data_IF_242915991420
#
_entry.id   IF_242915991420
#
_cell.length_a   1.000
_cell.length_b   1.000
_cell.length_c   1.000
_cell.angle_alpha   90.00
_cell.angle_beta   90.00
_cell.angle_gamma   90.00
#
_symmetry.space_group_name_H-M   'P 1'
#
loop_
_entity.id
_entity.type
_entity.pdbx_description
1 polymer ?
#
# COMPACT_ATOMS: atom_id res chain seq x y z
N UNK A 1 -25.98 2.27 1.26
CA UNK A 1 -24.60 1.90 1.07
C UNK A 1 -23.52 2.53 1.48
N UNK A 2 -22.42 2.38 1.58
CA UNK A 2 -21.82 2.98 2.21
C UNK A 2 -20.87 4.30 1.52
N UNK A 3 -20.75 5.41 1.52
CA UNK A 3 -20.69 6.87 0.89
C UNK A 3 -19.05 7.59 0.38
N UNK A 4 -18.89 8.07 0.12
CA UNK A 4 -17.67 8.61 -0.02
C UNK A 4 -17.34 9.36 1.02
N UNK A 5 -17.47 10.36 1.87
CA UNK A 5 -17.14 10.46 3.49
C UNK A 5 -16.84 9.21 3.97
N UNK A 6 -17.44 8.33 4.18
CA UNK A 6 -17.07 6.92 5.09
C UNK A 6 -16.26 6.71 4.77
N UNK A 7 -15.64 6.36 3.67
CA UNK A 7 -14.26 5.97 2.89
C UNK A 7 -12.95 6.78 3.34
N UNK A 8 -13.05 8.09 2.96
CA UNK A 8 -12.75 9.06 3.48
C UNK A 8 -11.98 9.17 4.95
N UNK A 9 -12.82 9.74 5.43
CA UNK A 9 -12.45 9.34 6.91
C UNK A 9 -12.06 8.29 7.10
N UNK A 10 -12.28 7.36 7.42
CA UNK A 10 -11.67 5.85 7.64
C UNK A 10 -10.36 5.62 7.34
N UNK A 11 -10.12 5.79 5.64
CA UNK A 11 -9.05 6.00 5.21
C UNK A 11 -8.11 6.49 5.82
N UNK A 12 -8.53 8.27 6.46
CA UNK A 12 -7.10 8.97 6.72
C UNK A 12 -7.11 8.00 8.08
N UNK A 13 -7.92 8.08 8.80
CA UNK A 13 -7.87 7.56 10.09
C UNK A 13 -6.43 6.26 10.04
N UNK A 14 -6.98 5.73 9.29
CA UNK A 14 -5.96 4.29 8.90
C UNK A 14 -4.77 4.76 8.48
N UNK A 15 -4.64 5.58 7.59
CA UNK A 15 -3.51 6.42 7.40
C UNK A 15 -2.15 6.97 8.36
N UNK A 16 -3.47 8.11 9.02
CA UNK A 16 -2.37 8.60 10.40
C UNK A 16 -2.35 7.58 11.60
N UNK A 17 -2.67 6.65 11.63
CA UNK A 17 -2.34 6.01 12.58
C UNK A 17 -1.20 4.76 12.12
N UNK A 18 -1.04 4.67 10.78
CA UNK A 18 0.18 3.78 10.35
C UNK A 18 1.47 4.58 9.94
N UNK A 19 1.06 5.63 9.32
CA UNK A 19 2.19 6.53 8.20
C UNK A 19 2.83 7.26 9.24
N UNK A 20 3.94 7.08 9.09
CA UNK A 20 5.10 8.35 9.63
C UNK A 20 4.87 9.74 9.36
N UNK A 21 5.24 9.20 7.74
CA UNK A 21 5.10 10.48 6.39
C UNK A 21 3.82 11.45 6.85
N UNK A 22 2.59 10.88 7.18
CA UNK A 22 1.48 12.10 7.64
C UNK A 22 1.71 12.66 8.78
N UNK A 23 2.57 11.95 9.77
CA UNK A 23 2.79 12.79 11.01
C UNK A 23 4.26 13.81 10.51
N UNK A 24 4.39 14.11 9.56
CA UNK A 24 6.09 14.88 8.88
C UNK A 24 7.08 14.05 9.23
N UNK A 25 7.19 12.61 9.50
CA UNK A 25 8.27 11.98 9.83
C UNK A 25 8.75 11.15 8.51
N UNK A 26 10.06 11.56 7.79
CA UNK A 26 10.04 10.60 6.42
C UNK A 26 11.76 10.34 7.22
N UNK A 27 11.66 8.73 6.89
CA UNK A 27 12.82 7.27 7.39
C UNK A 27 13.42 7.51 6.27
N UNK A 28 14.51 8.14 6.10
CA UNK A 28 15.54 7.71 4.95
C UNK A 28 16.46 6.69 5.47
N UNK A 29 16.50 6.52 6.73
CA UNK A 29 17.62 4.85 7.37
C UNK A 29 17.34 3.68 6.65
N UNK A 30 15.97 3.51 5.57
CA UNK A 30 16.17 2.46 4.90
C UNK A 30 16.40 1.98 3.07
N UNK A 31 17.19 3.25 2.90
CA UNK A 31 18.21 3.63 1.64
C UNK A 31 18.84 4.58 1.64
N UNK A 32 20.29 4.25 0.94
CA UNK A 32 21.28 5.25 0.58
C UNK A 32 20.68 6.40 0.84
N UNK A 33 20.48 6.38 -0.70
CA UNK A 33 19.85 8.04 -1.79
C UNK A 33 18.62 8.31 -1.66
N UNK A 34 18.00 7.80 -0.23
CA UNK A 34 16.38 8.46 -0.41
C UNK A 34 16.61 10.38 0.08
N UNK A 35 17.40 10.54 0.46
CA UNK A 35 17.89 12.07 0.61
C UNK A 35 17.35 12.95 -0.43
N UNK A 36 18.25 12.49 -1.66
CA UNK A 36 18.32 13.33 -2.93
C UNK A 36 16.94 13.03 -3.26
N UNK A 37 16.62 11.89 -3.43
CA UNK A 37 15.46 11.89 -4.03
C UNK A 37 14.03 12.92 -3.80
N UNK A 38 13.70 13.47 -3.04
CA UNK A 38 12.78 14.13 -2.00
C UNK A 38 13.08 15.95 -2.19
N UNK A 39 11.88 16.08 -2.47
CA UNK A 39 11.94 17.76 -3.11
C UNK A 39 11.18 18.58 -1.76
N UNK A 40 10.83 18.29 -0.63
CA UNK A 40 9.89 19.09 0.42
C UNK A 40 10.91 20.08 1.61
N UNK A 41 10.35 20.91 1.47
CA UNK A 41 11.54 21.46 2.74
C UNK A 41 10.99 21.85 3.89
N UNK A 42 9.63 21.22 4.68
CA UNK A 42 9.10 21.42 5.82
C UNK A 42 8.69 19.78 6.24
N UNK A 43 8.60 19.78 7.49
CA UNK A 43 7.59 18.47 8.23
C UNK A 43 6.36 18.87 7.78
N UNK A 44 5.74 20.38 7.68
CA UNK A 44 4.64 20.52 8.14
C UNK A 44 3.92 20.65 6.20
N UNK A 45 4.82 20.33 5.88
CA UNK A 45 4.65 20.48 4.06
C UNK A 45 4.42 19.34 3.69
N UNK A 46 5.80 17.87 4.43
CA UNK A 46 5.21 17.06 3.89
C UNK A 46 3.92 16.22 4.64
N UNK A 47 3.76 16.48 5.86
CA UNK A 47 2.63 16.31 6.14
C UNK A 47 1.03 16.44 5.30
N UNK A 48 1.10 17.75 4.76
CA UNK A 48 -0.04 18.44 4.38
C UNK A 48 -0.05 17.53 3.12
N UNK A 49 1.06 17.73 2.04
CA UNK A 49 0.93 16.51 0.72
C UNK A 49 0.62 15.86 0.76
N UNK A 50 1.35 14.77 2.10
CA UNK A 50 0.86 13.46 2.50
C UNK A 50 -0.60 13.11 2.20
N UNK A 51 -0.89 13.94 3.12
CA UNK A 51 -2.79 13.77 3.43
C UNK A 51 -3.27 14.14 2.55
N UNK A 52 -3.09 15.05 1.88
CA UNK A 52 -3.77 16.06 0.48
C UNK A 52 -4.22 14.55 -0.82
N UNK A 53 -2.57 14.15 -0.95
CA UNK A 53 -2.27 13.20 -2.25
C UNK A 53 -3.18 12.07 -1.98
N UNK A 54 -3.11 11.62 -0.65
CA UNK A 54 -3.79 9.97 0.08
C UNK A 54 -5.62 10.28 -0.47
N UNK A 55 -6.16 11.64 0.13
CA UNK A 55 -7.42 11.66 -0.34
C UNK A 55 -7.96 11.97 -1.61
N UNK A 56 -6.93 12.30 -2.24
CA UNK A 56 -6.88 12.67 -3.89
C UNK A 56 -7.14 11.39 -4.00
N UNK A 57 -6.54 10.63 -3.73
CA UNK A 57 -6.60 9.02 -4.41
C UNK A 57 -7.79 8.14 -3.98
N UNK A 58 -8.05 8.34 -2.21
CA UNK A 58 -9.26 7.79 -2.12
C UNK A 58 -10.54 8.09 -2.34
N UNK A 59 -10.41 9.65 -3.29
CA UNK A 59 -11.58 9.92 -3.92
C UNK A 59 -11.71 9.91 -5.16
N UNK A 60 -10.48 9.56 -5.86
CA UNK A 60 -10.50 9.04 -7.43
C UNK A 60 -10.72 7.01 -7.34
N UNK A 61 -10.25 6.74 -6.36
CA UNK A 61 -10.30 5.19 -6.23
C UNK A 61 -12.54 5.13 -6.10
N UNK A 62 -13.05 6.07 -5.56
CA UNK A 62 -14.57 6.23 -4.90
C UNK A 62 -15.05 5.46 -6.08
N UNK A 63 -14.44 7.14 -6.99
CA UNK A 63 -15.70 7.56 -8.40
C UNK A 63 -15.31 6.48 -9.47
N UNK A 64 -13.72 5.84 -9.35
CA UNK A 64 -13.38 4.49 -9.94
C UNK A 64 -14.27 3.06 -9.68
N UNK A 65 -14.77 3.12 -8.50
CA UNK A 65 -14.92 1.73 -7.71
C UNK A 65 -16.01 0.69 -8.42
N UNK A 66 -16.41 1.15 -9.95
CA UNK A 66 -16.82 0.34 -10.96
C UNK A 66 -15.75 -0.08 -12.17
N UNK A 67 -14.77 0.37 -11.80
CA UNK A 67 -13.60 0.16 -13.34
C UNK A 67 -13.41 -0.99 -13.43
N UNK A 68 -13.86 -1.93 -14.71
CA UNK A 68 -13.27 -3.13 -15.20
C UNK A 68 -12.02 -2.90 -15.66
N UNK A 69 -11.47 -3.73 -15.84
CA UNK A 69 -10.14 -3.68 -16.30
C UNK A 69 -10.03 -4.75 -17.27
N UNK A 70 -9.63 -4.49 -19.02
CA UNK A 70 -9.42 -6.07 -19.75
C UNK A 70 -8.81 -6.85 -20.03
N UNK A 71 -7.59 -6.11 -19.25
CA UNK A 71 -5.83 -7.05 -18.94
C UNK A 71 -5.17 -6.54 -17.87
N UNK A 72 -4.30 -7.40 -17.87
CA UNK A 72 -3.50 -7.05 -16.64
C UNK A 72 -2.12 -5.50 -16.79
N UNK A 73 -2.23 -5.27 -18.14
CA UNK A 73 -1.79 -4.00 -18.69
C UNK A 73 -2.27 -2.33 -18.01
N UNK A 74 -3.77 -2.73 -18.22
CA UNK A 74 -4.49 -1.19 -17.75
C UNK A 74 -4.93 -1.15 -16.55
N UNK A 75 -4.71 -2.42 -15.96
CA UNK A 75 -4.85 -2.78 -14.29
C UNK A 75 -3.03 -2.18 -13.70
N UNK A 76 -2.07 -2.63 -14.35
CA UNK A 76 -0.80 -2.16 -13.71
C UNK A 76 -0.47 -0.50 -13.69
N UNK A 77 -0.98 -0.37 -15.47
CA UNK A 77 -1.15 1.18 -15.78
C UNK A 77 -2.15 1.92 -14.85
N UNK A 78 -2.87 1.57 -13.95
CA UNK A 78 -4.01 1.99 -13.24
C UNK A 78 -3.14 2.58 -11.79
N UNK A 79 -2.31 0.73 -11.45
CA UNK A 79 -2.48 1.42 -9.69
C UNK A 79 -0.70 2.13 -10.14
N UNK A 80 0.33 2.18 -10.61
CA UNK A 80 1.14 2.83 -11.07
C UNK A 80 0.80 4.58 -11.35
N UNK A 81 -0.49 4.89 -11.72
CA UNK A 81 -0.95 6.28 -11.73
C UNK A 81 -1.40 6.45 -10.04
N UNK A 82 -1.94 5.73 -9.29
CA UNK A 82 -2.06 5.51 -7.87
C UNK A 82 -0.88 6.16 -7.17
N UNK A 83 0.13 4.91 -7.42
CA UNK A 83 1.47 5.01 -6.77
C UNK A 83 2.26 6.62 -7.28
N UNK A 84 2.06 7.09 -8.48
CA UNK A 84 2.75 8.89 -8.74
C UNK A 84 1.81 9.69 -8.25
N UNK A 85 0.36 9.32 -7.98
CA UNK A 85 -0.09 10.40 -7.51
C UNK A 85 -0.24 10.49 -5.88
N UNK A 86 0.01 9.36 -5.00
CA UNK A 86 0.66 9.55 -3.98
C UNK A 86 1.64 10.02 -3.30
N UNK A 87 2.75 10.05 -4.38
CA UNK A 87 4.23 10.45 -4.26
C UNK A 87 4.42 12.08 -4.80
N UNK A 88 3.80 12.40 -5.25
CA UNK A 88 3.34 13.33 -6.28
C UNK A 88 4.16 14.73 -4.93
N UNK A 89 5.09 15.40 -5.78
CA UNK A 89 5.34 16.40 -4.58
C UNK A 89 6.05 15.98 -3.56
N UNK A 90 6.42 14.63 -3.45
CA UNK A 90 7.35 13.58 -2.61
C UNK A 90 8.68 13.54 -3.12
N UNK A 91 8.01 13.23 -3.95
CA UNK A 91 9.49 12.18 -4.60
C UNK A 91 9.80 13.00 -6.20
N UNK A 92 11.11 13.10 -6.60
CA UNK A 92 11.38 13.16 -7.62
C UNK A 92 10.59 12.63 -8.95
N UNK A 93 10.46 13.36 -10.13
CA UNK A 93 9.48 12.89 -11.49
C UNK A 93 10.29 11.49 -11.94
N UNK A 94 9.69 10.64 -12.60
CA UNK A 94 10.30 9.24 -13.12
C UNK A 94 10.67 8.47 -11.97
N UNK A 95 10.68 8.33 -10.64
CA UNK A 95 11.01 7.65 -9.69
C UNK A 95 9.58 7.00 -9.35
N UNK A 96 9.41 5.90 -9.89
CA UNK A 96 8.28 4.70 -9.35
C UNK A 96 9.08 3.50 -8.91
N UNK A 97 9.62 2.57 -9.23
CA UNK A 97 10.38 1.73 -8.61
C UNK A 97 11.84 2.11 -7.70
N UNK A 98 11.74 1.20 -6.79
CA UNK A 98 13.14 1.46 -6.33
C UNK A 98 14.16 0.48 -6.97
N UNK A 99 15.65 1.29 -7.01
CA UNK A 99 16.68 0.75 -7.54
C UNK A 99 17.91 0.16 -6.60
N UNK A 100 17.36 0.32 -5.34
CA UNK A 100 18.73 -0.50 -4.51
C UNK A 100 18.05 -0.97 -2.93
N UNK A 101 19.02 -2.01 -2.60
CA UNK A 101 18.00 -2.74 -1.51
C UNK A 101 18.52 -2.13 0.04
N UNK A 102 17.40 -2.59 0.54
CA UNK A 102 16.92 -2.04 1.71
C UNK A 102 18.58 -2.76 2.69
N UNK A 103 19.21 -2.39 3.13
CA UNK A 103 20.23 -1.92 4.02
C UNK A 103 19.39 -2.81 5.65
N UNK A 104 18.42 -2.89 5.65
CA UNK A 104 17.76 -2.94 6.64
C UNK A 104 16.83 -4.02 6.73
N UNK A 105 16.11 -3.99 5.80
CA UNK A 105 14.74 -4.91 6.28
C UNK A 105 15.14 -6.05 4.83
N UNK A 106 14.69 -7.18 4.86
CA UNK A 106 15.22 -8.19 4.43
C UNK A 106 13.42 -8.38 2.79
N UNK A 107 13.92 -7.08 2.20
CA UNK A 107 12.78 -6.80 0.66
C UNK A 107 13.06 -7.40 -0.51
N UNK A 108 12.61 -7.73 -1.16
CA UNK A 108 12.67 -8.44 -2.47
C UNK A 108 13.73 -7.44 -2.82
N UNK A 109 14.71 -8.51 -3.44
CA UNK A 109 16.64 -8.01 -4.03
C UNK A 109 15.75 -6.94 -5.60
N UNK A 110 16.39 -6.14 -5.61
CA UNK A 110 16.48 -4.84 -7.08
C UNK A 110 16.05 -5.88 -8.18
N UNK A 111 17.02 -6.93 -7.96
CA UNK A 111 17.36 -8.18 -9.05
C UNK A 111 16.17 -8.72 -9.39
N UNK A 112 15.38 -9.05 -8.79
CA UNK A 112 14.34 -10.03 -8.54
C UNK A 112 13.08 -9.21 -8.96
N UNK A 113 13.42 -7.88 -8.80
CA UNK A 113 11.98 -6.97 -8.41
C UNK A 113 11.12 -7.17 -9.84
N UNK A 114 11.47 -6.74 -11.38
CA UNK A 114 10.89 -7.38 -12.17
C UNK A 114 10.05 -8.16 -12.55
N UNK A 115 10.33 -9.23 -12.45
CA UNK A 115 9.71 -10.54 -11.96
C UNK A 115 8.59 -10.73 -10.76
N UNK A 116 8.81 -10.10 -9.70
CA UNK A 116 7.92 -10.05 -8.56
C UNK A 116 7.03 -9.23 -9.08
N UNK A 117 7.43 -7.61 -9.37
CA UNK A 117 5.84 -7.09 -10.25
C UNK A 117 5.17 -7.49 -10.97
N UNK A 118 5.75 -8.73 -12.02
CA UNK A 118 4.79 -8.90 -12.91
C UNK A 118 3.75 -10.28 -12.66
N UNK A 119 4.43 -10.85 -11.24
CA UNK A 119 3.69 -11.87 -10.53
C UNK A 119 3.16 -10.94 -9.84
N UNK A 120 2.78 -10.19 -9.31
CA UNK A 120 1.92 -9.65 -8.12
C UNK A 120 0.89 -9.13 -9.18
N UNK A 121 0.98 -8.50 -10.83
CA UNK A 121 0.24 -7.67 -11.35
C UNK A 121 -0.86 -8.73 -11.89
N UNK A 122 -0.21 -9.98 -12.60
CA UNK A 122 -1.17 -10.84 -12.92
C UNK A 122 -1.75 -11.62 -11.52
N UNK A 123 -1.49 -11.86 -10.97
CA UNK A 123 -1.97 -12.39 -9.42
C UNK A 123 -2.74 -11.60 -8.83
N UNK A 124 -3.45 -10.08 -9.25
CA UNK A 124 -3.77 -9.21 -8.70
C UNK A 124 -5.05 -9.34 -9.77
N UNK A 125 -4.73 -9.18 -11.15
CA UNK A 125 -6.10 -8.97 -12.31
C UNK A 125 -7.13 -10.41 -12.15
N UNK A 126 -6.08 -11.48 -11.88
CA UNK A 126 -6.89 -12.75 -12.05
C UNK A 126 -7.97 -12.87 -10.50
N UNK A 127 -7.84 -12.52 -9.80
CA UNK A 127 -7.88 -12.70 -8.29
C UNK A 127 -9.20 -11.21 -7.65
N UNK A 128 -8.93 -10.34 -8.73
CA UNK A 128 -9.51 -8.88 -8.25
C UNK A 128 -11.24 -8.86 -8.38
N UNK A 129 -11.83 -9.77 -9.01
CA UNK A 129 -13.20 -10.09 -9.41
C UNK A 129 -13.73 -11.01 -8.76
N UNK A 130 -12.79 -12.38 -8.62
CA UNK A 130 -13.16 -13.65 -8.06
C UNK A 130 -13.10 -14.01 -6.07
N UNK A 131 -12.11 -13.00 -5.97
CA UNK A 131 -12.11 -13.48 -4.22
C UNK A 131 -12.82 -12.83 -3.47
N UNK A 132 -13.05 -13.21 -2.29
CA UNK A 132 -13.61 -12.36 -1.06
C UNK A 132 -12.32 -11.16 -0.94
N UNK A 133 -13.44 -9.94 -0.49
CA UNK A 133 -12.35 -8.62 -1.15
C UNK A 133 -11.50 -8.38 0.69
N UNK A 134 -11.92 -9.58 1.19
CA UNK A 134 -11.28 -9.42 2.57
C UNK A 134 -9.59 -9.51 2.49
N UNK A 135 -10.55 -10.88 2.01
CA UNK A 135 -8.89 -11.88 1.64
C UNK A 135 -7.69 -10.86 0.52
N UNK A 136 -8.72 -10.95 -0.28
CA UNK A 136 -7.92 -9.64 -1.26
C UNK A 136 -7.15 -8.55 -0.76
N UNK A 137 -7.74 -7.81 -0.05
CA UNK A 137 -7.52 -6.69 0.52
C UNK A 137 -6.40 -6.81 1.36
N UNK A 138 -6.14 -7.92 2.22
CA UNK A 138 -5.48 -8.20 3.21
C UNK A 138 -3.94 -9.02 2.18
N UNK A 139 -4.08 -9.38 1.34
CA UNK A 139 -2.98 -9.69 0.58
C UNK A 139 -2.68 -8.52 -0.29
N UNK A 140 -3.02 -7.91 -0.78
CA UNK A 140 -2.67 -6.63 -0.94
C UNK A 140 -1.53 -5.78 -0.49
N UNK A 141 -2.03 -5.71 0.90
CA UNK A 141 -1.24 -4.99 2.23
C UNK A 141 -0.11 -5.60 1.73
N UNK A 142 -0.32 -7.39 2.64
CA UNK A 142 1.66 -7.62 2.01
C UNK A 142 2.39 -7.81 1.62
N UNK A 143 1.79 -8.13 0.09
CA UNK A 143 2.94 -8.18 -0.77
C UNK A 143 3.42 -6.38 -1.47
N UNK A 144 2.56 -5.87 -1.27
CA UNK A 144 3.36 -4.28 -1.29
C UNK A 144 3.63 -3.36 -0.26
N UNK A 145 2.78 -3.90 1.04
CA UNK A 145 3.66 -3.18 2.04
C UNK A 145 4.79 -3.88 2.91
N UNK A 146 4.21 -5.24 3.44
CA UNK A 146 5.35 -5.88 3.97
C UNK A 146 6.34 -7.13 3.96
N UNK A 147 6.14 -7.31 2.66
CA UNK A 147 6.88 -7.99 1.96
C UNK A 147 7.97 -7.86 0.84
N UNK A 148 6.91 -7.16 -0.44
CA UNK A 148 7.50 -6.59 -1.70
C UNK A 148 8.08 -5.67 -1.49
N UNK A 149 7.76 -4.39 -1.07
CA UNK A 149 8.27 -3.14 -1.38
C UNK A 149 8.62 -2.27 -2.15
N UNK A 150 7.69 -2.42 -3.53
CA UNK A 150 7.96 -2.75 -4.69
C UNK A 150 8.38 -1.31 -5.40
N UNK A 151 8.23 -0.67 -4.77
CA UNK A 151 8.02 1.25 -4.88
C UNK A 151 9.31 1.65 -4.31
N UNK A 152 9.66 2.71 -5.24
CA UNK A 152 10.73 3.53 -4.46
C UNK A 152 10.12 4.85 -3.13
N UNK A 153 9.25 5.13 -3.03
CA UNK A 153 8.63 5.42 -1.77
C UNK A 153 6.46 5.21 -1.94
N UNK A 154 5.98 5.08 -0.51
CA UNK A 154 4.74 5.56 -0.87
C UNK A 154 3.76 3.78 -0.66
N UNK A 155 5.16 2.95 -0.39
CA UNK A 155 4.23 1.06 -0.35
C UNK A 155 3.44 1.17 0.71
N UNK A 156 3.55 1.58 1.56
CA UNK A 156 2.11 1.51 2.58
C UNK A 156 1.18 2.43 2.61
N UNK A 157 1.10 3.73 1.79
CA UNK A 157 0.18 3.92 1.45
C UNK A 157 -0.98 3.63 0.10
N UNK A 158 0.19 3.10 -1.08
CA UNK A 158 -0.04 2.27 -1.77
C UNK A 158 -0.97 0.97 -1.52
N UNK A 159 -0.90 0.48 -0.75
CA UNK A 159 -1.22 -0.79 0.08
C UNK A 159 -2.48 -0.33 0.59
N UNK A 160 -2.81 0.71 1.52
CA UNK A 160 -3.80 1.06 2.23
C UNK A 160 -5.08 1.65 1.25
N UNK A 161 -4.44 2.27 0.18
CA UNK A 161 -5.45 2.77 -0.86
C UNK A 161 -6.08 1.79 -1.43
N UNK A 162 -5.07 0.65 -2.42
CA UNK A 162 -5.71 -0.24 -3.34
C UNK A 162 -6.13 -1.53 -2.17
N UNK A 163 -6.09 -1.89 -1.08
CA UNK A 163 -6.59 -2.59 -0.21
C UNK A 163 -8.20 -1.94 -0.18
N UNK A 164 -8.45 -0.20 0.57
CA UNK A 164 -10.17 0.69 0.27
C UNK A 164 -10.30 0.15 -0.91
N UNK A 165 -9.64 0.38 -2.36
CA UNK A 165 -9.67 -0.07 -3.54
C UNK A 165 -10.84 -1.03 -3.52
N UNK A 166 -10.47 -2.31 -3.01
CA UNK A 166 -10.82 -3.83 -3.54
C UNK A 166 -12.49 -3.56 -2.52
N UNK A 167 -12.37 -3.42 -1.15
CA UNK A 167 -13.56 -3.40 -0.26
C UNK A 167 -14.57 -1.96 -0.61
N UNK A 168 -14.31 -1.15 -1.19
CA UNK A 168 -14.90 0.02 -2.41
C UNK A 168 -15.86 -0.81 -3.44
N UNK A 169 -15.12 -1.54 -4.54
CA UNK A 169 -15.73 -2.34 -5.31
C UNK A 169 -17.15 -3.64 -4.90
N UNK A 170 -17.07 -3.34 -3.53
CA UNK A 170 -17.68 -4.92 -2.63
C UNK A 170 -18.75 -4.17 -1.94
N UNK A 171 -18.53 -2.59 -1.94
CA UNK A 171 -19.45 -1.74 -0.45
C UNK A 171 -19.26 -2.21 0.71
N UNK A 172 -17.90 -2.96 0.93
CA UNK A 172 -17.64 -3.21 2.33
C UNK A 172 -16.94 -2.03 3.39
N UNK A 173 -17.37 -2.02 4.48
CA UNK A 173 -16.39 -1.38 5.93
C UNK A 173 -14.94 -1.79 5.08
N UNK A 174 -13.75 -0.54 5.61
CA UNK A 174 -12.64 -0.49 5.97
C UNK A 174 -12.20 -1.27 6.99
N UNK A 175 -11.26 -1.80 7.23
CA UNK A 175 -10.46 -2.23 9.12
C UNK A 175 -10.40 -0.94 9.43
N UNK A 176 -10.79 -1.15 11.34
CA UNK A 176 -9.98 -0.26 12.12
C UNK A 176 -8.69 -0.67 12.16
N UNK A 177 -7.67 -0.05 11.23
CA UNK A 177 -6.21 -0.40 12.04
C UNK A 177 -5.90 -0.01 13.29
N UNK A 178 -5.27 -0.82 14.27
CA UNK A 178 -4.79 -0.41 15.90
C UNK A 178 -3.47 0.15 15.45
N UNK A 179 -2.38 0.25 15.91
CA UNK A 179 -0.98 1.21 16.17
C UNK A 179 -0.34 0.43 15.10
N UNK A 180 0.73 1.14 14.99
CA UNK A 180 1.78 0.75 13.89
C UNK A 180 2.55 0.03 14.37
N UNK A 181 2.76 -0.42 15.92
CA UNK A 181 3.81 -1.43 16.46
C UNK A 181 2.91 -2.56 15.96
N UNK A 182 1.76 -2.89 16.34
CA UNK A 182 0.62 -3.99 16.58
C UNK A 182 0.89 -4.83 15.09
N UNK A 183 0.38 -3.74 13.60
CA UNK A 183 0.95 -3.65 12.62
C UNK A 183 1.86 -4.77 11.88
N UNK A 184 3.26 -4.32 12.20
CA UNK A 184 3.86 -4.81 11.74
C UNK A 184 4.76 -5.98 12.67
N UNK A 185 4.07 -6.21 13.68
CA UNK A 185 4.33 -7.54 14.56
C UNK A 185 3.72 -8.53 14.31
N UNK A 186 2.60 -8.23 13.83
CA UNK A 186 1.73 -9.20 12.61
C UNK A 186 2.23 -10.12 11.65
N UNK A 187 3.42 -9.02 10.83
CA UNK A 187 3.75 -9.25 9.79
C UNK A 187 5.11 -9.59 9.46
N UNK A 188 6.00 -9.82 10.50
CA UNK A 188 6.93 -10.25 10.50
C UNK A 188 7.23 -11.86 10.24
N UNK A 189 8.12 -12.39 9.63
CA UNK A 189 8.95 -13.06 8.94
C UNK A 189 10.45 -12.53 8.60
N UNK A 190 11.42 -12.83 9.59
CA UNK A 190 12.97 -12.90 9.28
C UNK A 190 13.48 -13.91 8.50
N UNK A 191 13.77 -13.16 7.29
CA UNK A 191 14.27 -15.04 6.47
C UNK A 191 13.71 -15.34 5.48
N UNK A 192 13.95 -15.45 4.00
CA UNK A 192 13.87 -15.44 2.83
C UNK A 192 13.46 -17.02 2.35
N UNK A 193 12.50 -17.42 2.32
CA UNK A 193 11.73 -19.07 2.12
C UNK A 193 10.32 -18.85 1.55
N UNK A 194 10.19 -19.17 0.53
CA UNK A 194 8.41 -18.85 -0.14
C UNK A 194 7.16 -20.27 0.90
N UNK A 195 7.99 -21.16 1.53
CA UNK A 195 7.15 -21.85 2.45
C UNK A 195 6.95 -20.43 4.23
N UNK A 196 7.87 -19.43 4.48
CA UNK A 196 7.78 -18.61 5.49
C UNK A 196 6.97 -17.34 5.03
N UNK A 197 6.97 -16.96 4.00
CA UNK A 197 6.15 -16.23 3.63
C UNK A 197 3.75 -16.82 3.62
N UNK A 198 4.53 -18.16 3.11
CA UNK A 198 2.70 -18.66 2.99
C UNK A 198 2.40 -18.37 4.35
N UNK A 199 3.16 -18.63 5.23
CA UNK A 199 2.75 -18.60 7.17
C UNK A 199 2.55 -17.60 7.43
N UNK A 200 3.52 -16.53 7.06
CA UNK A 200 3.22 -15.10 7.15
C UNK A 200 2.05 -14.53 6.62
N UNK A 201 1.80 -14.76 5.63
CA UNK A 201 0.30 -14.21 4.85
C UNK A 201 -0.48 -14.76 5.63
N UNK A 202 -1.15 -15.85 6.07
CA UNK A 202 -2.02 -16.52 6.58
C UNK A 202 -1.86 -16.20 7.92
N UNK A 203 -0.90 -15.72 8.93
CA UNK A 203 -0.76 -15.22 10.14
C UNK A 203 -1.36 -13.38 9.82
N UNK A 204 -0.86 -12.63 8.84
CA UNK A 204 -1.20 -11.67 8.32
C UNK A 204 -2.41 -11.75 8.03
N UNK A 205 -2.98 -12.43 7.36
CA UNK A 205 -4.48 -12.76 7.13
C UNK A 205 -5.43 -13.14 8.13
N UNK A 206 -5.42 -12.99 9.19
CA UNK A 206 -6.16 -13.76 10.50
C UNK A 206 -6.04 -12.35 10.91
N UNK A 207 -5.27 -11.74 11.61
CA UNK A 207 -5.00 -10.41 12.22
C UNK A 207 -5.75 -9.49 11.19
N UNK A 208 -5.70 -9.35 10.23
CA UNK A 208 -6.20 -8.45 8.84
C UNK A 208 -7.33 -8.38 9.00
N UNK A 209 -8.36 -9.93 9.24
CA UNK A 209 -10.10 -9.94 9.49
C UNK A 209 -10.25 -9.57 10.91
N UNK A 210 -9.39 -9.77 11.85
CA UNK A 210 -9.86 -9.75 13.43
C UNK A 210 -10.36 -8.17 13.12
N UNK A 211 -9.84 -7.09 12.61
CA UNK A 211 -9.84 -5.76 12.31
C UNK A 211 -11.31 -4.99 11.60
N UNK A 212 -12.20 -5.99 11.24
CA UNK A 212 -13.79 -5.96 10.81
C UNK A 212 -14.62 -6.25 12.48
N UNK A 213 -14.63 -6.88 12.84
CA UNK A 213 -15.20 -7.78 13.74
C UNK A 213 -15.34 -6.96 15.20
N UNK A 214 -14.61 -5.84 15.83
CA UNK A 214 -14.53 -5.49 16.86
C UNK A 214 -15.73 -3.93 17.10
N UNK A 215 -16.92 -4.62 17.06
CA UNK A 215 -18.04 -3.39 17.79
C UNK A 215 -18.33 -4.12 18.94
#
# INVERSE_FOLDING_TARGET
MLNKEYYLKRGLKNLTTLSRTSQGILNVSSSQNKKEKVIFSSKEKLKSITIKNFQGVLSYLYINKGRQFSNKEELKVFIENLVKKITAGVLKEGTLYRDEDSPKYPYIQVSKLPRQIEKFYTSLFSRLNREDPFALAAWIIYNIDLGGHYFADGCGKTALALSSYVLMRKNKKLPNMKDRKDYYAHASVKGAGERLKCVSLRKWKRYYLSLFNRV
#
